data_IF_334436795560
#
_entry.id   IF_334436795560
#
_cell.length_a   1.000
_cell.length_b   1.000
_cell.length_c   1.000
_cell.angle_alpha   90.00
_cell.angle_beta   90.00
_cell.angle_gamma   90.00
#
_symmetry.space_group_name_H-M   'P 1'
#
loop_
_entity.id
_entity.type
_entity.pdbx_description
1 polymer ?
#
# COMPACT_ATOMS: atom_id res chain seq x y z
N UNK A 1 -6.36 0.94 -13.91
CA UNK A 1 -7.12 0.99 -13.26
C UNK A 1 -6.15 1.07 -12.15
N UNK A 2 -6.38 1.94 -11.00
CA UNK A 2 -5.50 2.08 -9.66
C UNK A 2 -5.92 1.46 -8.63
N UNK A 3 -4.84 0.55 -7.59
CA UNK A 3 -5.62 0.20 -6.55
C UNK A 3 -4.67 0.83 -5.41
N UNK A 4 -5.24 0.65 -4.44
CA UNK A 4 -4.05 1.47 -2.89
C UNK A 4 -4.11 0.20 -2.05
N UNK A 5 -2.89 0.60 -1.21
CA UNK A 5 -2.74 -0.60 -0.15
C UNK A 5 -2.39 0.65 0.67
N UNK A 6 -3.35 0.11 1.77
CA UNK A 6 -3.47 0.87 3.19
C UNK A 6 -2.16 -0.14 4.66
N UNK A 7 -1.41 0.60 5.01
CA UNK A 7 -0.38 -0.19 5.70
C UNK A 7 -0.80 0.17 7.10
N UNK A 8 -0.97 -0.91 8.32
CA UNK A 8 -1.51 -0.19 9.41
C UNK A 8 0.01 -0.82 10.40
N UNK A 9 -0.05 0.13 11.06
CA UNK A 9 0.74 0.07 12.15
C UNK A 9 1.53 -1.40 12.74
N UNK A 10 0.48 -2.09 12.72
CA UNK A 10 0.76 -3.56 12.99
C UNK A 10 1.20 -4.75 12.08
N UNK A 11 1.86 -3.72 10.52
CA UNK A 11 2.49 -4.46 9.45
C UNK A 11 1.51 -5.25 8.54
N UNK A 12 0.02 -5.67 9.25
CA UNK A 12 -1.22 -6.20 7.96
C UNK A 12 -1.24 -4.98 7.06
N UNK A 13 -2.02 -5.03 6.06
CA UNK A 13 -2.09 -4.28 4.87
C UNK A 13 -3.70 -4.47 4.14
N UNK A 14 -3.98 -3.63 3.64
CA UNK A 14 -5.34 -3.99 2.95
C UNK A 14 -5.26 -3.43 1.66
N UNK A 15 -6.37 -3.88 0.56
CA UNK A 15 -5.66 -3.60 -0.79
C UNK A 15 -7.03 -3.23 -1.10
N UNK A 16 -7.27 -1.54 -1.62
CA UNK A 16 -8.75 -1.02 -1.84
C UNK A 16 -8.64 -0.59 -3.54
N UNK A 17 -9.68 -0.46 -3.71
CA UNK A 17 -10.22 -0.51 -5.62
C UNK A 17 -10.02 1.57 -5.27
N UNK A 18 -10.37 1.82 -4.40
CA UNK A 18 -10.35 2.95 -3.98
C UNK A 18 -9.41 3.68 -3.43
N UNK A 19 -8.93 5.39 -3.48
CA UNK A 19 -8.25 5.81 -2.32
C UNK A 19 -9.47 5.81 -1.11
N UNK A 20 -8.71 5.70 0.24
CA UNK A 20 -9.33 6.03 1.18
C UNK A 20 -8.97 7.20 1.94
N UNK A 21 -9.93 8.16 2.18
CA UNK A 21 -9.73 9.34 2.77
C UNK A 21 -8.69 9.26 4.14
N UNK A 22 -8.09 10.24 4.48
CA UNK A 22 -7.08 10.33 5.21
C UNK A 22 -7.74 10.59 6.68
N UNK A 23 -8.74 10.91 7.05
CA UNK A 23 -9.71 11.28 8.26
C UNK A 23 -10.47 9.71 8.44
N UNK A 24 -10.41 8.48 7.45
CA UNK A 24 -10.97 7.62 7.81
C UNK A 24 -10.05 6.31 7.56
N UNK A 25 -8.39 6.84 7.91
CA UNK A 25 -7.50 6.17 7.90
C UNK A 25 -7.21 6.32 9.70
N UNK A 26 -6.37 4.80 10.75
CA UNK A 26 -6.00 4.51 11.71
C UNK A 26 -4.77 6.10 11.60
N UNK A 27 -4.35 6.27 12.91
CA UNK A 27 -3.28 7.23 13.36
C UNK A 27 -2.15 6.40 12.80
N UNK A 28 -1.15 6.96 12.07
CA UNK A 28 -0.41 6.39 11.49
C UNK A 28 -0.36 4.98 10.47
N UNK A 29 -1.23 5.07 10.24
CA UNK A 29 -1.36 4.26 8.78
C UNK A 29 -1.26 4.85 7.57
N UNK A 30 -0.10 4.07 6.48
CA UNK A 30 0.33 4.50 5.43
C UNK A 30 -0.30 4.05 4.15
N UNK A 31 -0.46 4.82 3.23
CA UNK A 31 -1.36 4.89 2.24
C UNK A 31 -0.31 4.90 0.83
N UNK A 32 -0.72 3.86 -0.07
CA UNK A 32 0.43 3.96 -1.24
C UNK A 32 -0.71 3.48 -2.23
N UNK A 33 -0.24 3.96 -3.32
CA UNK A 33 -0.79 3.62 -4.76
C UNK A 33 0.13 3.00 -5.31
N UNK A 34 -0.64 2.00 -6.49
CA UNK A 34 0.14 1.12 -7.36
C UNK A 34 -0.50 1.16 -8.61
N UNK A 35 0.77 1.90 -9.22
CA UNK A 35 0.51 2.86 -10.62
C UNK A 35 1.04 1.48 -11.77
N UNK A 36 0.50 0.24 -11.38
CA UNK A 36 0.55 -0.49 -12.43
C UNK A 36 0.23 -2.17 -11.94
N UNK A 37 -0.20 -3.36 -12.41
CA UNK A 37 -0.40 -4.49 -12.36
C UNK A 37 0.62 -5.13 -11.08
N UNK A 38 0.28 -5.62 -9.69
CA UNK A 38 1.06 -5.36 -8.98
C UNK A 38 0.87 -7.59 -8.66
N UNK A 39 1.62 -8.20 -8.52
CA UNK A 39 0.87 -9.56 -8.83
C UNK A 39 1.51 -10.19 -6.52
N UNK A 40 0.67 -10.73 -6.74
CA UNK A 40 1.38 -11.56 -5.24
C UNK A 40 2.42 -11.53 -4.64
N UNK A 41 3.35 -11.99 -5.65
CA UNK A 41 4.63 -12.15 -5.69
C UNK A 41 5.63 -10.94 -5.29
N UNK A 42 5.33 -9.85 -5.88
CA UNK A 42 5.65 -8.25 -6.15
C UNK A 42 5.20 -8.06 -4.62
N UNK A 43 4.11 -7.74 -3.98
CA UNK A 43 3.77 -7.56 -2.53
C UNK A 43 4.62 -8.40 -1.58
N UNK A 44 4.94 -9.75 -1.82
CA UNK A 44 5.50 -10.59 -0.66
C UNK A 44 7.00 -9.86 -0.86
N UNK A 45 7.41 -9.89 -2.05
CA UNK A 45 8.93 -9.17 -1.94
C UNK A 45 8.87 -7.84 -1.22
N UNK A 46 8.04 -6.51 -1.79
CA UNK A 46 8.11 -5.47 -1.36
C UNK A 46 7.69 -5.66 -0.04
N UNK A 47 7.09 -6.27 0.92
CA UNK A 47 6.84 -6.62 2.31
C UNK A 47 7.89 -7.31 2.98
N UNK A 48 9.13 -8.08 2.43
CA UNK A 48 10.00 -8.86 2.87
C UNK A 48 10.73 -7.61 2.88
N UNK A 49 11.13 -6.33 1.98
CA UNK A 49 12.21 -5.48 2.09
C UNK A 49 11.72 -4.69 3.13
N UNK A 50 10.74 -5.02 4.05
CA UNK A 50 10.14 -3.61 5.35
C UNK A 50 8.98 -2.30 4.76
N UNK A 51 8.41 -2.84 4.09
CA UNK A 51 7.36 -1.87 2.56
C UNK A 51 8.20 -0.79 2.37
N UNK A 52 9.61 -0.96 1.67
CA UNK A 52 10.30 0.23 0.97
C UNK A 52 11.24 -0.48 -0.40
N UNK A 53 10.85 0.33 -1.69
CA UNK A 53 11.72 0.36 -2.64
C UNK A 53 11.41 -0.55 -3.56
N UNK A 54 9.91 -0.43 -4.27
CA UNK A 54 9.13 -0.97 -4.95
C UNK A 54 8.65 -0.20 -6.22
N UNK A 55 9.24 0.20 -7.27
CA UNK A 55 8.71 1.43 -8.01
C UNK A 55 7.37 1.66 -8.43
N UNK A 56 6.97 0.60 -8.53
CA UNK A 56 5.36 0.19 -8.72
C UNK A 56 4.08 0.75 -7.92
N UNK A 57 4.47 0.29 -6.30
CA UNK A 57 4.00 0.83 -5.28
C UNK A 57 4.46 2.63 -4.73
N UNK A 58 3.76 3.12 -4.93
CA UNK A 58 4.57 4.91 -4.24
C UNK A 58 3.66 5.07 -2.99
N UNK A 59 4.28 5.84 -2.49
CA UNK A 59 3.24 5.98 -0.86
C UNK A 59 2.72 7.58 -1.21
N UNK A 60 1.61 7.46 -0.54
CA UNK A 60 1.06 8.43 -0.77
C UNK A 60 0.44 9.42 -0.21
N UNK A 61 0.07 10.56 0.49
CA UNK A 61 -0.47 11.52 1.47
C UNK A 61 -2.16 11.41 1.13
#
# INVERSE_FOLDING_TARGET
MKYYIVLFQNGSFQINKNKTDKTALPPGARQFVCSSNVTAQDLNRWTAKGFKGFGTIQEIE
#
